data_IF_823887834895
#
_entry.id   IF_823887834895
#
_cell.length_a   1.000
_cell.length_b   1.000
_cell.length_c   1.000
_cell.angle_alpha   90.00
_cell.angle_beta   90.00
_cell.angle_gamma   90.00
#
_symmetry.space_group_name_H-M   'P 1'
#
loop_
_entity.id
_entity.type
_entity.pdbx_description
1 polymer ?
#
# COMPACT_ATOMS: atom_id res chain seq x y z
N UNK A 1 -16.00 18.43 8.75
CA UNK A 1 -14.82 17.32 8.54
C UNK A 1 -14.07 16.57 9.08
N UNK A 2 -14.25 15.45 8.74
CA UNK A 2 -13.67 13.79 9.28
C UNK A 2 -12.17 13.58 8.64
N UNK A 3 -11.67 13.48 9.84
CA UNK A 3 -10.16 12.93 9.92
C UNK A 3 -10.01 11.38 10.38
N UNK A 4 -9.88 10.72 9.26
CA UNK A 4 -9.85 9.10 9.19
C UNK A 4 -8.30 8.82 8.89
N UNK A 5 -8.01 7.77 9.93
CA UNK A 5 -6.49 7.39 9.93
C UNK A 5 -6.73 6.20 10.14
N UNK A 6 -5.86 5.24 9.45
CA UNK A 6 -5.56 3.74 9.79
C UNK A 6 -4.01 3.62 10.20
N UNK A 7 -4.13 3.92 11.21
CA UNK A 7 -2.95 3.77 11.83
C UNK A 7 -1.95 2.29 11.64
N UNK A 8 -1.01 1.92 12.08
CA UNK A 8 -0.24 1.40 12.47
C UNK A 8 -0.52 0.03 11.16
N UNK A 9 -0.75 0.67 9.98
CA UNK A 9 -0.69 -0.56 8.81
C UNK A 9 0.61 -0.96 8.35
N UNK A 10 0.34 -2.46 8.19
CA UNK A 10 0.84 -3.50 7.53
C UNK A 10 1.40 -3.59 6.11
N UNK A 11 1.45 -2.16 5.71
CA UNK A 11 2.14 -2.09 4.35
C UNK A 11 3.47 -1.31 4.13
N UNK A 12 4.33 -2.24 3.35
CA UNK A 12 5.83 -1.95 3.33
C UNK A 12 6.62 -2.57 2.15
N UNK A 13 7.70 -2.32 1.30
CA UNK A 13 7.95 -3.19 0.07
C UNK A 13 8.61 -3.87 1.14
N UNK A 14 8.93 -5.10 -0.17
CA UNK A 14 9.98 -6.24 0.25
C UNK A 14 11.28 -5.83 1.25
N UNK A 15 11.40 -6.76 2.37
CA UNK A 15 12.46 -6.52 2.80
C UNK A 15 14.08 -6.90 2.39
N UNK A 16 14.89 -6.32 2.88
CA UNK A 16 16.04 -6.99 2.79
C UNK A 16 16.46 -8.47 2.76
N UNK A 17 16.18 -9.07 4.00
CA UNK A 17 15.85 -10.16 4.75
C UNK A 17 15.09 -11.48 3.78
N UNK A 18 14.57 -10.56 3.01
CA UNK A 18 13.64 -11.80 2.32
C UNK A 18 13.32 -11.62 0.72
N UNK A 19 14.59 -10.72 0.24
CA UNK A 19 14.69 -9.96 -1.50
C UNK A 19 14.91 -11.14 -2.12
N UNK A 20 15.96 -11.78 -1.56
CA UNK A 20 16.57 -13.53 -2.29
C UNK A 20 15.71 -14.40 -2.50
N UNK A 21 14.36 -14.73 -1.66
CA UNK A 21 13.85 -15.41 -1.71
C UNK A 21 13.10 -15.55 -3.15
N UNK A 22 13.25 -17.43 -3.49
CA UNK A 22 12.97 -17.15 -4.87
C UNK A 22 11.57 -17.06 -5.84
N UNK A 23 10.40 -16.90 -4.64
CA UNK A 23 9.40 -16.66 -4.91
C UNK A 23 9.17 -15.06 -5.27
N UNK A 24 9.58 -14.14 -4.28
CA UNK A 24 10.12 -13.26 -4.39
C UNK A 24 10.78 -12.56 -5.89
N UNK A 25 11.91 -13.44 -5.86
CA UNK A 25 13.27 -12.96 -7.18
C UNK A 25 12.38 -13.25 -8.54
N UNK A 26 11.50 -14.68 -8.37
CA UNK A 26 10.84 -14.77 -9.80
C UNK A 26 9.41 -13.84 -10.14
N UNK A 27 9.09 -13.06 -9.15
CA UNK A 27 8.16 -12.29 -9.19
C UNK A 27 8.42 -10.80 -9.80
N UNK A 28 9.77 -10.46 -9.24
CA UNK A 28 10.09 -9.36 -8.92
C UNK A 28 11.18 -8.96 -10.66
N UNK A 29 11.29 -10.31 -11.14
CA UNK A 29 11.95 -10.13 -12.51
C UNK A 29 10.51 -10.73 -13.72
N UNK A 30 9.66 -11.42 -13.42
CA UNK A 30 8.52 -11.01 -13.96
C UNK A 30 8.19 -9.78 -14.72
N UNK A 31 8.20 -8.73 -13.72
CA UNK A 31 7.71 -7.17 -13.27
C UNK A 31 9.08 -6.52 -14.26
N UNK A 32 10.33 -6.98 -14.44
CA UNK A 32 11.50 -6.12 -14.57
C UNK A 32 11.73 -5.35 -13.58
N UNK A 33 11.29 -5.50 -12.24
CA UNK A 33 11.28 -4.86 -11.22
C UNK A 33 12.54 -5.49 -10.22
N UNK A 34 12.96 -4.18 -9.45
CA UNK A 34 13.73 -4.95 -8.36
C UNK A 34 13.30 -5.55 -6.94
N UNK A 35 13.50 -6.45 -6.36
CA UNK A 35 12.75 -7.45 -5.31
C UNK A 35 12.25 -6.25 -4.40
N UNK A 36 13.16 -5.39 -3.72
CA UNK A 36 12.90 -4.57 -2.86
C UNK A 36 12.06 -3.50 -3.14
N UNK A 37 11.25 -3.53 -4.44
CA UNK A 37 10.08 -2.57 -5.12
C UNK A 37 8.69 -2.69 -5.16
N UNK A 38 8.83 -4.31 -5.02
CA UNK A 38 7.88 -4.97 -4.91
C UNK A 38 6.91 -4.96 -3.23
N UNK A 39 5.59 -5.00 -3.44
CA UNK A 39 4.94 -4.44 -2.13
C UNK A 39 5.35 -6.27 -1.05
N UNK A 40 5.31 -5.96 0.25
CA UNK A 40 5.39 -7.24 1.06
C UNK A 40 3.92 -7.72 1.32
N UNK A 41 3.62 -8.99 1.01
CA UNK A 41 2.28 -9.64 1.10
C UNK A 41 2.22 -11.19 1.74
N UNK A 42 1.72 -11.03 2.65
CA UNK A 42 2.30 -12.68 3.35
C UNK A 42 1.21 -13.44 2.47
N UNK A 43 -0.02 -13.19 1.97
CA UNK A 43 -0.74 -14.12 0.97
C UNK A 43 -0.26 -14.89 -0.10
N UNK A 44 1.24 -13.99 -0.45
CA UNK A 44 1.93 -14.63 -1.83
C UNK A 44 3.21 -14.52 -1.32
N UNK A 45 4.22 -14.48 -0.40
CA UNK A 45 5.42 -14.22 -0.22
C UNK A 45 5.66 -15.22 1.34
N UNK A 46 5.56 -16.76 1.04
CA UNK A 46 5.51 -17.71 2.36
C UNK A 46 7.42 -17.19 3.76
N UNK A 47 8.20 -16.58 2.51
CA UNK A 47 9.30 -16.34 3.20
C UNK A 47 8.86 -14.98 4.28
N UNK A 48 7.76 -14.24 4.31
CA UNK A 48 7.58 -13.48 5.40
C UNK A 48 7.37 -14.00 6.53
N UNK A 49 7.43 -15.24 6.70
CA UNK A 49 7.71 -16.70 8.40
C UNK A 49 8.72 -15.85 8.93
N UNK A 50 9.94 -15.59 7.88
CA UNK A 50 10.86 -15.69 8.70
C UNK A 50 11.42 -13.92 9.07
N UNK A 51 10.49 -12.96 8.89
CA UNK A 51 10.60 -11.47 9.21
C UNK A 51 9.64 -11.68 10.92
N UNK A 52 10.64 -10.34 11.51
CA UNK A 52 10.19 -10.04 12.90
C UNK A 52 8.12 -10.18 12.87
N UNK A 53 7.51 -10.56 13.69
CA UNK A 53 6.34 -10.22 13.85
C UNK A 53 5.24 -10.92 12.18
N UNK A 54 5.73 -11.84 12.66
CA UNK A 54 5.12 -12.78 10.89
C UNK A 54 3.63 -12.92 10.62
N UNK A 55 3.39 -12.54 11.74
CA UNK A 55 1.65 -13.11 12.38
C UNK A 55 0.62 -11.81 11.26
N UNK A 56 1.76 -10.30 11.74
CA UNK A 56 0.94 -9.16 11.25
C UNK A 56 1.63 -8.79 9.81
N UNK A 57 2.82 -9.03 9.86
CA UNK A 57 3.47 -7.89 8.73
C UNK A 57 3.22 -8.32 7.25
N UNK A 58 2.89 -7.51 5.97
CA UNK A 58 2.77 -7.83 4.77
C UNK A 58 1.13 -7.80 4.59
N UNK A 59 0.40 -7.27 5.26
CA UNK A 59 -1.23 -7.14 5.21
C UNK A 59 -1.56 -5.73 4.55
N UNK A 60 -1.47 -5.45 3.45
CA UNK A 60 -1.75 -4.73 2.16
C UNK A 60 -3.32 -4.71 1.61
N UNK A 61 -3.88 -5.82 1.90
CA UNK A 61 -5.42 -6.39 1.66
C UNK A 61 -6.09 -5.30 2.60
N UNK A 62 -5.83 -5.47 3.91
CA UNK A 62 -6.44 -4.36 4.90
C UNK A 62 -6.52 -2.99 4.49
N UNK A 63 -5.60 -2.57 4.61
CA UNK A 63 -5.74 -0.94 3.57
C UNK A 63 -6.56 -1.15 2.68
N UNK A 64 -6.52 -1.92 1.59
CA UNK A 64 -7.12 -1.70 0.43
C UNK A 64 -8.70 -1.69 0.52
N UNK A 65 -8.84 -2.68 1.16
CA UNK A 65 -10.50 -3.13 2.08
C UNK A 65 -10.82 -1.64 2.78
N UNK A 66 -10.02 -0.46 3.13
CA UNK A 66 -10.14 0.19 4.06
C UNK A 66 -10.23 1.45 3.34
N UNK A 67 -9.33 2.01 2.13
CA UNK A 67 -9.25 2.53 1.50
C UNK A 67 -10.47 2.28 0.19
N UNK A 68 -10.89 1.52 0.13
CA UNK A 68 -12.17 1.71 -0.94
C UNK A 68 -13.30 1.84 -0.20
N UNK A 69 -13.62 1.20 1.17
CA UNK A 69 -14.77 1.83 1.74
C UNK A 69 -14.78 3.22 1.98
N UNK A 70 -13.68 3.93 2.61
CA UNK A 70 -13.92 4.86 3.04
C UNK A 70 -13.72 5.81 1.94
N UNK A 71 -13.04 5.81 0.58
CA UNK A 71 -13.32 6.70 -0.26
C UNK A 71 -14.49 6.57 -0.82
N UNK A 72 -15.40 5.36 -1.20
CA UNK A 72 -16.63 5.10 -2.10
C UNK A 72 -17.62 6.14 -0.94
N UNK A 73 -17.38 6.41 0.32
CA UNK A 73 -18.40 7.24 1.23
C UNK A 73 -19.16 8.12 0.77
N UNK A 74 -20.30 8.37 1.13
CA UNK A 74 -21.19 9.55 1.05
C UNK A 74 -20.47 10.73 1.20
N UNK A 75 -19.56 10.84 2.80
CA UNK A 75 -18.65 11.42 3.44
C UNK A 75 -17.69 11.95 2.61
N UNK A 76 -16.81 11.34 1.72
CA UNK A 76 -15.94 11.23 0.86
C UNK A 76 -16.43 12.13 -0.35
N UNK A 77 -17.27 11.77 -0.86
CA UNK A 77 -18.12 12.49 -2.11
C UNK A 77 -18.45 14.20 -1.76
N UNK A 78 -18.80 14.01 -0.26
CA UNK A 78 -19.31 15.35 -0.58
C UNK A 78 -17.92 16.52 0.09
N UNK A 79 -16.72 15.59 0.42
CA UNK A 79 -15.97 16.18 0.45
C UNK A 79 -15.34 16.76 2.06
N UNK A 80 -16.10 16.06 2.76
CA UNK A 80 -16.05 16.11 4.26
C UNK A 80 -15.11 15.43 4.71
N UNK A 81 -14.08 14.11 4.01
CA UNK A 81 -13.67 13.45 4.73
C UNK A 81 -12.20 13.97 4.39
N UNK A 82 -10.97 14.02 4.99
CA UNK A 82 -9.61 13.56 4.97
C UNK A 82 -9.09 11.77 5.12
N UNK A 83 -8.36 11.21 4.37
CA UNK A 83 -8.19 9.88 4.94
C UNK A 83 -6.60 10.02 4.45
N UNK A 84 -6.22 9.07 5.71
CA UNK A 84 -5.01 8.74 5.98
C UNK A 84 -4.19 7.61 6.17
N UNK A 85 -3.18 6.55 5.75
CA UNK A 85 -2.40 5.60 6.16
C UNK A 85 -1.17 5.42 6.75
N UNK A 86 -1.18 5.52 8.25
CA UNK A 86 -0.39 5.71 9.02
C UNK A 86 0.79 3.78 8.49
N UNK A 87 1.81 4.40 8.26
CA UNK A 87 2.88 2.72 7.64
C UNK A 87 3.31 2.28 9.14
N UNK A 88 3.68 1.37 9.03
CA UNK A 88 4.62 -0.08 10.16
C UNK A 88 6.25 0.80 9.72
N UNK A 89 6.33 1.59 8.70
CA UNK A 89 7.53 2.25 8.94
C UNK A 89 7.07 3.89 9.17
N UNK A 90 6.55 4.17 10.08
CA UNK A 90 6.09 5.80 10.43
C UNK A 90 6.36 6.86 8.96
N UNK A 91 5.79 6.07 7.78
CA UNK A 91 5.25 6.57 6.50
C UNK A 91 3.80 7.42 6.56
N UNK A 92 3.33 8.36 6.07
CA UNK A 92 2.21 8.46 5.80
C UNK A 92 1.47 8.81 4.52
N UNK A 93 0.23 8.05 3.88
CA UNK A 93 0.03 8.21 2.83
C UNK A 93 -1.34 9.09 2.96
N UNK A 94 -1.62 10.43 2.27
CA UNK A 94 -2.59 11.04 1.96
C UNK A 94 -2.74 10.72 0.75
N UNK A 95 -4.23 10.34 0.98
CA UNK A 95 -5.43 10.12 0.23
C UNK A 95 -6.59 11.59 -0.41
N UNK A 96 -6.02 12.00 -1.77
CA UNK A 96 -6.91 13.03 -2.22
C UNK A 96 -8.50 11.99 -2.39
N UNK A 97 -9.38 13.53 -2.15
CA UNK A 97 -10.82 12.56 -1.85
C UNK A 97 -11.07 12.21 -3.64
N UNK A 98 -10.81 12.51 -4.33
CA UNK A 98 -10.88 12.43 -6.12
C UNK A 98 -10.40 11.35 -6.19
N UNK A 99 -9.30 10.62 -5.48
CA UNK A 99 -8.25 9.45 -5.65
C UNK A 99 -8.70 8.17 -6.01
N UNK A 100 -8.62 7.66 -6.93
CA UNK A 100 -9.17 6.31 -7.68
C UNK A 100 -8.98 4.94 -6.82
N UNK A 101 -8.66 4.41 -6.23
CA UNK A 101 -8.50 3.43 -5.83
C UNK A 101 -8.68 1.90 -6.34
N UNK A 102 -7.87 1.00 -6.98
CA UNK A 102 -8.00 0.38 -8.25
C UNK A 102 -8.76 -1.01 -7.15
N UNK A 103 -10.42 -1.20 -7.34
CA UNK A 103 -10.99 -2.29 -6.99
C UNK A 103 -10.17 -3.47 -7.53
N UNK A 104 -9.47 -3.88 -8.31
CA UNK A 104 -8.21 -5.14 -8.13
C UNK A 104 -7.82 -4.69 -7.42
N UNK A 105 -7.34 -5.95 -5.97
CA UNK A 105 -5.98 -5.68 -5.66
C UNK A 105 -4.68 -5.78 -6.24
N UNK A 106 -4.60 -6.39 -7.30
CA UNK A 106 -3.43 -6.62 -8.61
C UNK A 106 -3.43 -5.33 -8.18
N UNK A 107 -4.05 -4.69 -9.27
CA UNK A 107 -3.61 -3.28 -9.51
C UNK A 107 -3.25 -2.00 -8.53
N UNK A 108 -3.80 -2.51 -7.05
CA UNK A 108 -3.92 -1.87 -6.36
C UNK A 108 -2.44 -2.22 -5.39
N UNK A 109 -2.01 -2.86 -5.71
CA UNK A 109 -0.62 -3.38 -5.57
C UNK A 109 0.72 -2.87 -6.08
N UNK A 110 -0.02 -3.12 -7.73
CA UNK A 110 1.03 -1.90 -8.75
C UNK A 110 0.72 -0.94 -8.76
N UNK A 111 -0.22 0.05 -8.00
CA UNK A 111 -0.42 1.37 -7.25
C UNK A 111 1.05 1.57 -6.70
N UNK A 112 0.36 0.98 -4.85
CA UNK A 112 0.94 0.95 -4.00
C UNK A 112 2.85 0.85 -4.24
N UNK A 113 3.22 -0.49 -4.90
CA UNK A 113 4.95 -0.27 -5.89
C UNK A 113 5.09 0.90 -6.31
N UNK A 114 4.50 1.76 -7.48
CA UNK A 114 4.88 3.25 -7.85
C UNK A 114 4.79 4.24 -6.91
N UNK A 115 3.62 4.17 -5.91
CA UNK A 115 3.86 5.23 -4.70
C UNK A 115 4.95 5.20 -3.72
N UNK A 116 5.72 3.94 -3.59
CA UNK A 116 6.70 4.04 -2.59
C UNK A 116 7.78 4.00 -3.60
N UNK A 117 8.01 4.03 -4.54
CA UNK A 117 9.23 4.52 -5.49
C UNK A 117 9.06 5.67 -5.73
N UNK A 118 8.18 6.41 -6.07
CA UNK A 118 8.30 7.53 -6.85
C UNK A 118 7.70 8.91 -5.49
N UNK A 119 7.61 8.31 -4.61
CA UNK A 119 6.45 9.37 -3.62
C UNK A 119 5.25 9.52 -3.45
N UNK A 120 4.92 10.11 -4.65
CA UNK A 120 3.18 10.21 -5.45
C UNK A 120 2.83 9.37 -6.52
N UNK A 121 1.47 8.85 -6.68
CA UNK A 121 0.93 9.03 -7.35
C UNK A 121 -0.64 9.38 -8.38
N UNK A 122 -0.52 10.69 -9.18
CA UNK A 122 -1.75 11.21 -9.17
C UNK A 122 -1.72 11.36 -10.68
N UNK A 123 -3.16 11.40 -10.89
CA UNK A 123 -3.32 11.58 -12.63
C UNK A 123 -4.66 12.59 -12.41
N UNK A 124 -4.27 13.86 -12.80
CA UNK A 124 -5.26 15.35 -12.91
C UNK A 124 -4.89 15.80 -11.55
N UNK A 125 -6.44 15.71 -11.09
CA UNK A 125 -6.62 16.05 -9.31
C UNK A 125 -6.35 14.95 -8.40
N UNK A 126 -6.70 13.57 -9.19
CA UNK A 126 -6.47 12.39 -8.19
C UNK A 126 -4.64 12.44 -7.72
N UNK A 127 -4.53 12.20 -6.68
CA UNK A 127 -3.25 11.56 -5.72
C UNK A 127 -3.50 10.87 -4.44
N UNK A 128 -2.39 10.16 -5.07
CA UNK A 128 -2.07 9.29 -3.63
C UNK A 128 -0.31 10.04 -3.19
N UNK A 129 -0.07 10.24 -2.01
CA UNK A 129 1.26 11.20 -1.54
C UNK A 129 1.52 10.28 -0.39
N UNK A 130 2.68 10.07 -0.53
CA UNK A 130 3.70 9.43 -0.01
C UNK A 130 4.62 10.13 1.09
N UNK A 131 4.31 10.50 2.33
CA UNK A 131 5.51 11.65 3.19
C UNK A 131 5.88 10.95 4.29
N UNK A 132 6.69 11.68 5.09
CA UNK A 132 6.86 11.07 6.54
C UNK A 132 6.26 12.08 7.50
#
# INVERSE_FOLDING_TARGET
MLYLILADSELETVTPKIASDKSVQWKARKRGRRATELILDSNRYKATRNLSEPNRRGRPDIVHVCMLAAMDSPLNREGLLRFYVHTRHDRIIEAHPKARIPRSYNRFIGMMEQLFLTGEVSQGESFLRLGK
#
